data_IF_019227867113
#
_entry.id   IF_019227867113
#
_cell.length_a   1.000
_cell.length_b   1.000
_cell.length_c   1.000
_cell.angle_alpha   90.00
_cell.angle_beta   90.00
_cell.angle_gamma   90.00
#
_symmetry.space_group_name_H-M   'P 1'
#
loop_
_entity.id
_entity.type
_entity.pdbx_description
1 polymer ?
#
# COMPACT_ATOMS: atom_id res chain seq x y z
N UNK A 1 45.01 -15.26 11.39
CA UNK A 1 43.91 -14.00 11.28
C UNK A 1 43.90 -13.99 9.56
N UNK A 2 44.84 -13.74 8.56
CA UNK A 2 43.95 -13.79 7.46
C UNK A 2 42.96 -14.70 6.47
N UNK A 3 43.78 -16.18 7.14
CA UNK A 3 43.01 -17.27 6.61
C UNK A 3 41.34 -17.05 7.02
N UNK A 4 41.31 -16.72 8.52
CA UNK A 4 40.25 -16.83 9.09
C UNK A 4 38.87 -15.60 8.32
N UNK A 5 39.40 -14.21 7.60
CA UNK A 5 38.83 -13.60 7.43
C UNK A 5 38.53 -13.88 6.22
N UNK A 6 39.62 -14.81 4.96
CA UNK A 6 39.20 -15.20 3.52
C UNK A 6 38.06 -16.49 3.81
N UNK A 7 37.83 -17.03 4.95
CA UNK A 7 36.23 -17.91 4.87
C UNK A 7 35.66 -17.39 5.23
N UNK A 8 35.45 -16.30 6.00
CA UNK A 8 34.54 -15.36 6.87
C UNK A 8 33.99 -14.75 5.52
N UNK A 9 34.49 -14.21 4.34
CA UNK A 9 34.26 -13.77 3.36
C UNK A 9 33.51 -14.57 2.69
N UNK A 10 33.96 -16.03 2.05
CA UNK A 10 33.51 -16.54 1.27
C UNK A 10 32.58 -17.26 1.90
N UNK A 11 32.08 -17.67 3.14
CA UNK A 11 30.95 -17.70 3.58
C UNK A 11 29.72 -16.82 3.88
N UNK A 12 30.50 -15.21 3.84
CA UNK A 12 29.15 -14.63 3.62
C UNK A 12 29.08 -14.44 2.20
N UNK A 13 29.70 -14.46 1.26
CA UNK A 13 29.07 -14.56 -0.02
C UNK A 13 28.33 -16.11 -0.69
N UNK A 14 28.64 -16.69 0.14
CA UNK A 14 27.29 -18.37 -0.26
C UNK A 14 26.31 -17.70 0.37
N UNK A 15 26.55 -17.17 1.53
CA UNK A 15 25.32 -16.65 2.43
C UNK A 15 24.37 -15.90 1.50
N UNK A 16 24.85 -15.43 1.04
CA UNK A 16 24.38 -13.59 -0.29
C UNK A 16 23.92 -14.99 -1.81
N UNK A 17 24.19 -15.72 -1.69
CA UNK A 17 23.91 -16.53 -3.19
C UNK A 17 21.82 -16.88 -3.05
N UNK A 18 21.69 -17.43 -1.41
CA UNK A 18 20.35 -17.11 -1.06
C UNK A 18 19.40 -15.87 -0.77
N UNK A 19 18.63 -15.45 -1.78
CA UNK A 19 17.65 -14.39 -1.64
C UNK A 19 16.27 -14.87 -0.81
N UNK A 20 16.29 -14.65 0.56
CA UNK A 20 14.82 -15.61 0.96
C UNK A 20 13.91 -13.90 1.51
N UNK A 21 12.51 -13.91 1.35
CA UNK A 21 11.67 -13.19 1.46
C UNK A 21 11.73 -12.56 3.09
N UNK A 22 11.88 -11.64 2.87
CA UNK A 22 11.74 -10.76 4.43
C UNK A 22 10.23 -10.74 5.21
N UNK A 23 9.35 -10.83 4.53
CA UNK A 23 8.43 -11.12 5.49
C UNK A 23 7.11 -12.18 4.61
N UNK A 24 6.19 -12.40 4.90
CA UNK A 24 4.89 -13.08 4.68
C UNK A 24 4.22 -12.42 3.80
N UNK A 25 4.22 -13.04 2.54
CA UNK A 25 2.96 -12.46 1.47
C UNK A 25 2.78 -13.19 0.20
N UNK A 26 2.40 -12.24 -0.80
CA UNK A 26 1.90 -12.82 -1.69
C UNK A 26 3.06 -12.59 -2.84
N UNK A 27 3.58 -12.74 -3.88
CA UNK A 27 4.42 -12.40 -5.00
C UNK A 27 3.38 -11.72 -6.18
N UNK A 28 3.38 -10.35 -6.22
CA UNK A 28 2.69 -9.30 -6.87
C UNK A 28 3.32 -9.12 -8.37
N UNK A 29 4.57 -8.93 -8.09
CA UNK A 29 5.28 -8.97 -9.63
C UNK A 29 6.66 -9.61 -9.51
N UNK A 30 6.67 -10.40 -10.52
CA UNK A 30 8.10 -11.38 -10.84
C UNK A 30 8.87 -10.82 -12.09
N UNK A 31 10.06 -9.95 -11.50
CA UNK A 31 11.22 -9.15 -12.72
C UNK A 31 11.98 -10.40 -13.44
N UNK A 32 12.16 -11.15 -12.64
CA UNK A 32 13.71 -12.49 -13.48
C UNK A 32 12.89 -13.38 -13.81
N UNK A 33 13.56 -14.11 -14.14
CA UNK A 33 13.62 -15.34 -15.08
C UNK A 33 14.75 -16.21 -14.48
N UNK A 34 14.85 -17.84 -14.46
CA UNK A 34 15.33 -18.76 -14.65
C UNK A 34 16.56 -18.33 -15.62
N UNK A 35 18.32 -18.77 -15.02
CA UNK A 35 19.09 -17.95 -16.43
C UNK A 35 19.43 -16.58 -16.42
N UNK A 36 19.11 -15.85 -15.88
CA UNK A 36 19.02 -14.42 -16.09
C UNK A 36 20.27 -13.75 -14.98
N UNK A 37 20.67 -13.10 -15.61
CA UNK A 37 22.07 -12.74 -14.57
C UNK A 37 21.78 -11.50 -13.97
N UNK A 38 22.11 -11.99 -12.38
CA UNK A 38 21.12 -10.30 -11.83
C UNK A 38 22.19 -9.04 -11.08
N UNK A 39 22.40 -8.02 -11.45
CA UNK A 39 23.44 -7.20 -10.79
C UNK A 39 22.83 -6.66 -9.13
N UNK A 40 23.95 -6.11 -8.50
CA UNK A 40 23.65 -5.91 -7.20
C UNK A 40 22.52 -4.92 -7.24
N UNK A 41 21.68 -4.79 -6.37
CA UNK A 41 20.58 -2.97 -6.55
C UNK A 41 19.30 -3.64 -7.50
N UNK A 42 19.57 -4.87 -8.45
CA UNK A 42 18.20 -5.16 -9.17
C UNK A 42 16.95 -5.47 -8.54
N UNK A 43 15.81 -4.68 -8.61
CA UNK A 43 14.60 -5.56 -8.06
C UNK A 43 14.03 -6.58 -8.96
N UNK A 44 13.90 -7.43 -7.93
CA UNK A 44 13.80 -9.29 -8.42
C UNK A 44 12.36 -9.63 -8.28
N UNK A 45 11.61 -9.25 -7.67
CA UNK A 45 9.84 -9.23 -6.71
C UNK A 45 9.82 -8.80 -6.40
N UNK A 46 8.23 -8.41 -6.20
CA UNK A 46 7.26 -7.72 -5.36
C UNK A 46 7.00 -8.52 -4.25
N UNK A 47 6.53 -8.83 -3.10
CA UNK A 47 5.78 -8.84 -1.74
C UNK A 47 4.76 -8.10 -1.39
N UNK A 48 3.97 -8.47 -1.57
CA UNK A 48 2.64 -7.51 -0.59
C UNK A 48 2.13 -8.50 0.61
N UNK A 49 1.99 -8.05 2.02
CA UNK A 49 1.38 -8.47 3.06
C UNK A 49 -0.01 -8.72 2.71
N UNK A 50 -0.80 -9.52 2.59
CA UNK A 50 -1.95 -9.41 2.50
C UNK A 50 -2.90 -9.26 3.76
N UNK A 51 -2.16 -9.42 5.15
CA UNK A 51 -2.31 -9.58 6.50
C UNK A 51 -2.29 -7.81 6.84
N UNK A 52 -2.00 -7.28 5.84
CA UNK A 52 -1.37 -5.70 6.59
C UNK A 52 -2.19 -4.82 5.73
N UNK A 53 -3.27 -4.36 4.36
CA UNK A 53 -3.54 -3.83 3.93
C UNK A 53 -4.44 -2.97 4.26
N UNK A 54 -4.47 -1.30 3.83
CA UNK A 54 -4.78 -0.78 4.41
C UNK A 54 -5.37 0.29 3.16
N UNK A 55 -6.80 0.83 3.21
CA UNK A 55 -7.51 1.68 2.08
C UNK A 55 -7.20 3.41 2.55
N UNK A 56 -6.79 3.77 1.26
CA UNK A 56 -6.56 5.05 1.07
C UNK A 56 -8.10 5.62 0.76
N UNK A 57 -8.66 5.93 1.83
CA UNK A 57 -10.52 6.36 1.50
C UNK A 57 -10.59 8.06 1.21
N UNK A 58 -10.42 8.37 0.27
CA UNK A 58 -10.69 9.78 -0.68
C UNK A 58 -12.41 10.07 -0.15
N UNK A 59 -11.97 11.31 1.21
CA UNK A 59 -13.23 11.66 1.48
C UNK A 59 -13.25 13.53 0.92
N UNK A 60 -14.42 13.66 0.53
CA UNK A 60 -14.58 15.21 0.36
C UNK A 60 -14.16 15.98 1.49
N UNK A 61 -13.85 17.08 1.76
CA UNK A 61 -13.54 18.15 2.49
C UNK A 61 -14.63 18.66 3.83
N UNK A 62 -15.56 18.32 3.07
CA UNK A 62 -17.04 18.56 3.92
C UNK A 62 -17.46 17.58 4.52
N UNK A 63 -16.89 16.42 4.25
CA UNK A 63 -16.90 15.15 5.27
C UNK A 63 -16.42 14.82 6.19
N UNK A 64 -14.85 15.80 6.13
CA UNK A 64 -14.00 15.30 7.30
C UNK A 64 -14.18 16.06 8.43
N UNK A 65 -15.14 17.57 8.74
CA UNK A 65 -15.07 17.50 10.26
C UNK A 65 -15.57 16.45 10.92
N UNK A 66 -15.99 15.99 11.20
CA UNK A 66 -16.39 14.68 11.90
C UNK A 66 -15.63 13.56 12.80
N UNK A 67 -14.90 13.52 11.23
CA UNK A 67 -13.65 12.10 10.94
C UNK A 67 -12.40 12.29 11.59
N UNK A 68 -12.40 11.06 12.77
CA UNK A 68 -10.59 11.26 13.24
C UNK A 68 -10.25 10.23 13.34
N UNK A 69 -8.88 10.35 13.51
CA UNK A 69 -8.10 9.35 13.89
C UNK A 69 -8.48 7.98 14.96
N UNK A 70 -8.69 6.87 15.00
CA UNK A 70 -9.43 6.12 16.43
C UNK A 70 -10.39 6.09 15.98
N UNK A 71 -11.31 6.48 15.01
CA UNK A 71 -12.35 5.89 14.37
C UNK A 71 -12.85 4.53 13.93
N UNK A 72 -13.83 3.60 14.00
CA UNK A 72 -14.08 2.92 12.94
C UNK A 72 -14.77 2.92 12.04
N UNK A 73 -14.63 2.24 11.32
CA UNK A 73 -14.70 2.44 9.85
C UNK A 73 -15.59 0.97 9.10
N UNK A 74 -16.72 1.66 8.59
CA UNK A 74 -16.86 -0.42 7.69
C UNK A 74 -16.63 0.17 6.65
N UNK A 75 -16.26 -0.88 5.51
CA UNK A 75 -16.03 -0.82 4.30
C UNK A 75 -16.56 -1.89 3.41
N UNK A 76 -16.93 -1.85 2.37
CA UNK A 76 -17.43 -2.88 1.54
C UNK A 76 -16.90 -2.83 0.18
N UNK A 77 -16.43 -4.25 -0.61
CA UNK A 77 -15.47 -3.99 -1.46
C UNK A 77 -16.29 -4.53 -2.39
N UNK A 78 -16.45 -4.19 -4.04
CA UNK A 78 -16.82 -4.39 -5.01
C UNK A 78 -16.51 -5.56 -5.54
N UNK A 79 -15.67 -6.26 -5.15
CA UNK A 79 -14.98 -7.62 -5.25
C UNK A 79 -16.50 -8.38 -4.74
N UNK A 80 -16.50 -8.31 -3.55
CA UNK A 80 -17.53 -9.22 -2.98
C UNK A 80 -18.94 -8.55 -2.68
N UNK A 81 -18.95 -7.47 -3.11
CA UNK A 81 -20.78 -6.82 -2.82
C UNK A 81 -20.54 -6.71 -1.83
N UNK A 82 -22.01 -6.52 -1.23
CA UNK A 82 -22.72 -5.45 -0.13
C UNK A 82 -22.98 -6.62 1.09
N UNK A 83 -22.60 -7.95 0.31
CA UNK A 83 -22.70 -9.19 1.92
C UNK A 83 -21.92 -9.29 2.53
N UNK A 84 -20.18 -8.88 2.34
CA UNK A 84 -19.01 -8.66 2.78
C UNK A 84 -18.84 -7.55 3.66
N UNK A 85 -18.76 -6.74 4.80
CA UNK A 85 -18.25 -5.98 5.29
C UNK A 85 -16.60 -6.39 5.89
N UNK A 86 -16.35 -5.15 5.74
CA UNK A 86 -14.92 -5.34 6.32
C UNK A 86 -14.78 -3.85 7.52
N UNK A 87 -14.31 -4.61 8.46
CA UNK A 87 -14.23 -3.39 9.87
C UNK A 87 -12.74 -2.91 9.42
N UNK A 88 -12.45 -1.36 9.84
CA UNK A 88 -11.61 -0.68 9.96
C UNK A 88 -10.91 -0.18 11.25
N UNK A 89 -10.01 0.88 11.36
CA UNK A 89 -9.81 1.62 12.04
C UNK A 89 -8.41 3.23 11.20
N UNK A 90 -9.33 4.32 11.09
CA UNK A 90 -9.09 5.55 10.65
C UNK A 90 -7.43 5.46 11.51
N UNK A 91 -6.75 4.82 11.06
CA UNK A 91 -4.76 5.84 11.64
C UNK A 91 -4.77 7.02 11.26
N UNK A 92 -5.16 7.38 10.18
CA UNK A 92 -4.77 8.76 10.21
C UNK A 92 -5.21 9.57 8.72
N UNK A 93 -4.72 11.02 8.90
CA UNK A 93 -4.96 11.77 6.92
C UNK A 93 -3.60 11.99 6.29
N UNK A 94 -3.84 12.17 5.19
CA UNK A 94 -3.05 12.32 4.22
C UNK A 94 -2.77 14.10 4.88
N UNK A 95 -1.09 14.36 4.95
CA UNK A 95 -0.72 15.52 5.26
C UNK A 95 -1.44 16.59 3.83
N UNK A 96 -1.76 16.10 2.96
CA UNK A 96 -2.25 16.95 1.90
C UNK A 96 -3.57 16.32 1.19
N UNK A 97 -4.01 17.25 -0.17
CA UNK A 97 -5.02 16.67 -0.94
C UNK A 97 -4.43 16.54 -2.20
N UNK A 98 -5.02 15.01 -3.19
CA UNK A 98 -4.08 14.62 -4.03
C UNK A 98 -3.77 15.80 -5.29
N UNK A 99 -4.46 16.70 -5.25
CA UNK A 99 -4.65 18.21 -6.21
C UNK A 99 -2.78 19.38 -5.74
N UNK A 100 -2.62 19.21 -4.33
CA UNK A 100 -1.11 19.38 -4.04
C UNK A 100 0.04 18.94 -3.80
N UNK A 101 -0.36 17.56 -4.19
CA UNK A 101 0.57 16.49 -4.64
C UNK A 101 0.33 15.90 -6.06
N UNK A 102 -0.18 16.46 -6.91
CA UNK A 102 -0.40 16.27 -8.83
C UNK A 102 1.09 16.66 -9.23
N UNK A 103 2.24 15.95 -9.79
CA UNK A 103 2.86 16.39 -10.85
C UNK A 103 2.56 17.33 -11.96
N UNK A 104 1.35 17.22 -12.84
CA UNK A 104 0.69 18.20 -12.87
C UNK A 104 -0.21 18.77 -12.79
N UNK A 105 -0.29 20.04 -12.05
CA UNK A 105 -1.60 20.96 -11.77
C UNK A 105 -2.40 21.76 -12.37
N UNK A 106 -4.27 20.69 -12.06
CA UNK A 106 -4.75 21.30 -13.50
C UNK A 106 -4.69 23.35 -13.33
N UNK A 107 -4.18 23.80 -14.16
CA UNK A 107 -4.67 24.64 -14.86
C UNK A 107 -5.73 24.91 -15.12
N UNK A 108 -6.00 26.01 -14.75
CA UNK A 108 -6.99 26.63 -15.55
C UNK A 108 -6.80 28.08 -15.87
N UNK A 109 -6.81 27.50 -17.98
CA UNK A 109 -5.90 28.49 -18.45
C UNK A 109 -7.11 29.55 -18.99
N UNK A 110 -8.01 29.76 -18.76
CA UNK A 110 -8.88 30.71 -19.09
C UNK A 110 -9.46 32.29 -18.02
N UNK A 111 -9.00 32.06 -16.76
CA UNK A 111 -9.07 33.07 -15.73
C UNK A 111 -10.14 32.74 -14.99
N UNK A 112 -10.91 32.20 -15.21
CA UNK A 112 -12.43 31.95 -14.35
C UNK A 112 -11.97 31.25 -13.04
N UNK A 113 -11.76 31.70 -12.15
CA UNK A 113 -11.92 30.64 -11.13
C UNK A 113 -13.27 29.97 -10.59
N UNK A 114 -12.90 28.31 -10.64
CA UNK A 114 -14.11 27.47 -9.85
C UNK A 114 -13.42 26.96 -8.96
N UNK A 115 -14.31 27.17 -8.19
CA UNK A 115 -13.91 26.24 -6.22
C UNK A 115 -14.48 24.87 -6.72
N UNK A 116 -13.21 23.85 -6.19
CA UNK A 116 -13.30 22.92 -6.67
C UNK A 116 -13.47 21.71 -5.51
N UNK A 117 -14.52 21.18 -4.41
CA UNK A 117 -13.93 20.73 -3.47
C UNK A 117 -12.89 19.66 -4.03
N UNK A 118 -11.73 19.94 -2.61
CA UNK A 118 -11.01 18.79 -2.69
C UNK A 118 -11.02 16.96 -2.21
N UNK A 119 -10.36 16.71 -2.41
CA UNK A 119 -10.91 15.48 -1.34
C UNK A 119 -9.16 15.10 -1.04
N UNK A 120 -9.23 14.38 0.31
CA UNK A 120 -8.33 14.14 1.41
C UNK A 120 -7.90 12.92 1.36
N UNK A 121 -6.74 11.70 1.35
CA UNK A 121 -6.93 10.32 1.48
C UNK A 121 -6.89 10.53 2.79
N UNK A 122 -7.56 9.56 3.46
CA UNK A 122 -7.67 9.30 4.90
C UNK A 122 -7.13 7.80 4.92
N UNK A 123 -6.63 7.09 5.62
CA UNK A 123 -5.76 5.63 6.05
C UNK A 123 -6.49 4.93 6.97
N UNK A 124 -7.01 4.18 6.48
CA UNK A 124 -8.12 3.15 6.84
C UNK A 124 -7.22 1.08 6.98
N UNK A 125 -7.05 0.90 8.39
CA UNK A 125 -6.14 0.05 8.47
C UNK A 125 -7.21 -1.06 8.86
N UNK A 126 -7.12 -2.20 7.65
CA UNK A 126 -7.95 -3.32 7.77
C UNK A 126 -8.05 -4.32 8.93
N UNK A 127 -9.29 -5.16 9.76
CA UNK A 127 -8.88 -6.04 10.30
C UNK A 127 -8.11 -7.46 9.71
N UNK A 128 -7.38 -8.00 10.32
CA UNK A 128 -6.73 -8.92 9.26
C UNK A 128 -7.33 -10.77 10.02
N UNK A 129 -8.59 -10.44 10.84
CA UNK A 129 -9.02 -11.70 10.77
C UNK A 129 -9.65 -11.50 9.37
N UNK A 130 -10.51 -11.02 8.85
CA UNK A 130 -11.59 -10.53 8.00
C UNK A 130 -10.83 -10.87 6.51
N UNK A 131 -9.89 -10.07 6.44
CA UNK A 131 -8.54 -10.19 5.88
C UNK A 131 -7.96 -11.60 5.25
N UNK A 132 -8.21 -12.77 6.20
CA UNK A 132 -7.78 -14.27 5.94
C UNK A 132 -9.06 -14.30 5.32
N UNK A 133 -10.67 -14.38 6.09
CA UNK A 133 -11.73 -15.19 5.61
C UNK A 133 -11.92 -14.74 4.44
N UNK A 134 -11.94 -12.95 3.79
CA UNK A 134 -11.96 -13.14 2.66
C UNK A 134 -10.99 -12.08 1.91
N UNK A 135 -10.08 -12.73 1.30
CA UNK A 135 -8.52 -12.13 1.40
C UNK A 135 -8.86 -11.16 0.02
N UNK A 136 -8.29 -9.63 -0.10
CA UNK A 136 -8.58 -8.52 -0.91
C UNK A 136 -7.38 -8.51 -1.89
N UNK A 137 -7.10 -7.56 -3.03
CA UNK A 137 -5.68 -7.70 -3.41
C UNK A 137 -5.63 -6.07 -3.36
N UNK A 138 -4.59 -5.84 -3.94
CA UNK A 138 -4.03 -4.59 -3.86
C UNK A 138 -4.69 -4.00 -5.49
N UNK A 139 -4.95 -2.43 -5.22
CA UNK A 139 -5.67 -2.01 -6.01
C UNK A 139 -7.31 -1.84 -6.51
N UNK A 140 -7.50 -2.69 -5.55
CA UNK A 140 -9.74 -2.89 -5.79
C UNK A 140 -10.14 -1.49 -5.39
N UNK A 141 -11.15 -1.43 -5.62
CA UNK A 141 -12.14 -0.25 -5.04
C UNK A 141 -12.88 -0.80 -3.97
N UNK A 142 -12.76 0.21 -3.08
CA UNK A 142 -14.02 -0.19 -2.09
C UNK A 142 -14.95 0.81 -1.44
N UNK A 143 -15.96 1.27 -1.13
CA UNK A 143 -16.69 1.87 0.00
C UNK A 143 -16.22 2.27 1.31
N UNK A 144 -15.94 3.41 1.54
CA UNK A 144 -16.02 3.13 3.22
C UNK A 144 -16.46 4.12 3.92
N UNK A 145 -17.24 4.31 4.83
CA UNK A 145 -18.28 4.37 5.92
C UNK A 145 -17.49 4.85 7.16
N UNK A 146 -17.46 6.37 7.77
CA UNK A 146 -16.51 6.40 9.35
C UNK A 146 -17.73 6.94 9.88
#
# INVERSE_FOLDING_TARGET
MVAQAKLDAALLDLQRTEIKAPLDGVVARRSIQVGQRIAPGASLMKIVPLAELYVDANFKESQLKNVKAGQKATLTSDLYGKDVEYHGTVIGFSGGTGSAFALIPAQNATGNWIKVVQRLPVRIKLDPKELAEHPLRVGLSMTAEV
#
